data_IF_664355380974
#
_entry.id   IF_664355380974
#
_cell.length_a   1.000
_cell.length_b   1.000
_cell.length_c   1.000
_cell.angle_alpha   90.00
_cell.angle_beta   90.00
_cell.angle_gamma   90.00
#
_symmetry.space_group_name_H-M   'P 1'
#
loop_
_entity.id
_entity.type
_entity.pdbx_description
1 polymer ?
#
# COMPACT_ATOMS: atom_id res chain seq x y z
N UNK A 1 6.53 14.04 -3.06
CA UNK A 1 6.85 15.31 -2.80
C UNK A 1 8.23 15.36 -2.18
N UNK A 2 7.97 14.60 -1.03
CA UNK A 2 9.10 14.94 0.20
C UNK A 2 10.23 14.80 -0.66
N UNK A 3 10.92 13.34 -1.90
CA UNK A 3 12.00 13.22 -2.04
C UNK A 3 12.90 14.15 -2.85
N UNK A 4 11.65 15.42 -3.66
CA UNK A 4 12.47 15.84 -4.76
C UNK A 4 12.82 17.62 -3.82
N UNK A 5 12.85 17.35 -2.20
CA UNK A 5 13.94 17.99 -1.48
C UNK A 5 14.81 17.83 -0.71
N UNK A 6 15.52 16.06 -1.35
CA UNK A 6 16.60 15.61 -0.75
C UNK A 6 17.44 15.50 -1.16
N UNK A 7 18.50 15.31 -0.81
CA UNK A 7 19.79 15.04 -1.53
C UNK A 7 19.27 13.72 -2.79
N UNK A 8 20.08 14.04 -3.88
CA UNK A 8 19.72 12.46 -4.75
C UNK A 8 20.05 10.98 -3.92
N UNK A 9 21.46 11.35 -3.33
CA UNK A 9 22.28 9.93 -2.66
C UNK A 9 21.39 9.91 -1.71
N UNK A 10 20.45 10.42 -0.87
CA UNK A 10 19.61 9.84 0.26
C UNK A 10 18.38 8.96 -0.43
N UNK A 11 18.31 8.07 0.31
CA UNK A 11 16.97 7.06 -0.27
C UNK A 11 15.91 7.10 1.07
N UNK A 12 14.55 7.39 0.86
CA UNK A 12 13.58 6.68 2.01
C UNK A 12 13.99 5.78 2.61
N UNK A 13 13.98 5.71 4.13
CA UNK A 13 14.27 4.18 4.75
C UNK A 13 13.06 4.20 5.22
N UNK A 14 12.17 5.24 5.86
CA UNK A 14 11.11 5.28 6.97
C UNK A 14 10.20 6.25 6.56
N UNK A 15 8.94 6.26 6.49
CA UNK A 15 7.69 7.24 7.00
C UNK A 15 6.88 6.80 8.43
N UNK A 16 6.18 8.14 8.14
CA UNK A 16 5.16 8.02 9.39
C UNK A 16 3.60 9.01 8.84
N UNK A 17 2.23 8.06 8.93
CA UNK A 17 1.72 9.24 8.13
C UNK A 17 0.38 9.40 9.33
N UNK A 18 -0.25 10.45 8.58
CA UNK A 18 -2.19 10.78 9.27
C UNK A 18 -2.86 11.19 8.37
N UNK A 19 -3.65 10.27 8.38
CA UNK A 19 -4.98 10.64 7.47
C UNK A 19 -6.42 11.96 8.20
N UNK A 20 -6.35 12.86 8.06
CA UNK A 20 -7.33 13.59 9.07
C UNK A 20 -8.44 13.89 8.49
N UNK A 21 -8.89 13.54 7.27
CA UNK A 21 -10.07 13.99 6.36
C UNK A 21 -9.76 13.00 5.09
N UNK A 22 -11.17 12.55 4.93
CA UNK A 22 -11.43 11.96 3.42
C UNK A 22 -10.82 12.93 2.27
N UNK A 23 -10.43 12.64 1.31
CA UNK A 23 -9.82 12.97 0.32
C UNK A 23 -11.16 13.54 -1.01
N UNK A 24 -11.35 14.62 -2.08
CA UNK A 24 -12.16 14.94 -2.88
C UNK A 24 -11.35 14.33 -4.12
N UNK A 25 -11.75 13.16 -4.80
CA UNK A 25 -10.85 12.41 -6.01
C UNK A 25 -10.95 13.52 -7.09
N UNK A 26 -12.10 14.22 -7.29
CA UNK A 26 -12.28 15.56 -8.43
C UNK A 26 -11.50 16.55 -8.29
N UNK A 27 -10.78 16.70 -7.15
CA UNK A 27 -10.19 17.75 -6.38
C UNK A 27 -8.14 17.86 -6.86
N UNK A 28 -7.53 18.68 -7.37
CA UNK A 28 -6.13 18.35 -6.86
C UNK A 28 -5.97 18.43 -5.28
N UNK A 29 -4.31 17.73 -5.05
CA UNK A 29 -4.08 18.21 -3.55
C UNK A 29 -3.23 18.79 -3.81
N UNK A 30 -2.32 19.71 -2.91
CA UNK A 30 -1.26 20.43 -2.34
C UNK A 30 -0.67 19.47 -1.70
N UNK A 31 0.58 19.30 -2.15
CA UNK A 31 1.84 18.94 -1.31
C UNK A 31 2.74 19.97 -0.75
N UNK A 32 2.67 20.49 0.43
CA UNK A 32 3.41 20.99 1.34
C UNK A 32 4.34 20.22 2.36
N UNK A 33 5.88 21.02 1.60
CA UNK A 33 6.92 20.28 1.96
C UNK A 33 7.90 21.15 3.08
N UNK A 34 7.84 20.25 4.37
CA UNK A 34 8.45 21.73 5.25
C UNK A 34 10.17 20.50 5.77
N UNK A 35 11.34 21.20 5.24
CA UNK A 35 12.74 20.65 6.22
C UNK A 35 12.67 20.66 7.18
N UNK A 36 12.54 20.02 8.29
CA UNK A 36 12.54 19.48 9.55
C UNK A 36 14.37 19.36 9.60
N UNK A 37 15.10 18.83 9.26
CA UNK A 37 16.85 18.67 9.22
C UNK A 37 17.11 18.17 8.27
N UNK A 38 18.76 18.67 7.68
CA UNK A 38 19.22 18.01 7.13
C UNK A 38 20.81 17.51 8.15
N UNK A 39 21.13 16.66 8.71
CA UNK A 39 21.74 16.46 8.97
C UNK A 39 22.89 15.10 8.33
N UNK A 40 24.25 15.23 8.73
CA UNK A 40 25.33 14.56 8.40
C UNK A 40 24.82 13.29 7.40
N UNK A 41 24.25 12.53 8.00
CA UNK A 41 23.59 11.01 7.99
C UNK A 41 22.45 11.09 6.89
N UNK A 42 21.21 12.11 7.74
CA UNK A 42 19.53 11.16 7.85
C UNK A 42 19.00 12.94 7.30
N UNK A 43 18.54 13.05 6.63
CA UNK A 43 17.49 13.62 5.59
C UNK A 43 16.04 13.92 6.68
N UNK A 44 15.29 15.04 7.15
CA UNK A 44 13.91 14.53 7.62
C UNK A 44 13.01 15.52 6.91
N UNK A 45 11.81 15.07 6.60
CA UNK A 45 10.66 15.79 5.55
C UNK A 45 9.35 15.83 6.22
N UNK A 46 8.64 16.68 6.52
CA UNK A 46 7.52 16.62 7.07
C UNK A 46 6.56 17.31 5.58
N UNK A 47 5.59 16.58 5.12
CA UNK A 47 4.71 16.69 4.01
C UNK A 47 3.03 16.96 4.50
N UNK A 48 2.63 18.20 4.33
CA UNK A 48 1.32 18.15 4.46
C UNK A 48 0.62 18.44 2.99
N UNK A 49 -0.40 17.65 3.10
CA UNK A 49 -1.75 17.26 1.96
C UNK A 49 -2.61 18.51 2.32
N UNK A 50 -2.88 19.11 1.49
CA UNK A 50 -3.90 19.84 1.29
C UNK A 50 -5.30 20.09 0.43
N UNK A 51 -6.49 20.21 0.80
CA UNK A 51 -7.28 19.97 0.09
C UNK A 51 -8.33 21.14 0.80
N UNK A 52 -8.79 21.90 -0.25
CA UNK A 52 -10.12 22.87 -0.14
C UNK A 52 -9.69 23.81 1.22
N UNK A 53 -8.26 24.41 1.50
CA UNK A 53 -7.45 24.86 2.05
C UNK A 53 -7.66 24.52 3.59
N UNK A 54 -7.83 23.08 4.03
CA UNK A 54 -7.63 21.83 5.13
C UNK A 54 -6.73 21.37 4.85
N UNK A 55 -5.89 20.80 5.72
CA UNK A 55 -4.90 19.56 5.71
C UNK A 55 -5.62 18.02 6.11
N UNK A 56 -5.69 17.26 4.78
CA UNK A 56 -6.28 16.26 4.76
C UNK A 56 -5.33 15.18 5.15
N UNK A 57 -3.75 15.09 5.29
CA UNK A 57 -3.04 14.04 5.55
C UNK A 57 -1.65 14.52 6.04
N UNK A 58 -1.07 14.17 6.75
CA UNK A 58 0.32 14.58 6.98
C UNK A 58 0.95 13.19 7.46
N UNK A 59 2.62 13.22 6.66
CA UNK A 59 3.82 12.82 6.74
C UNK A 59 5.09 12.89 7.30
N UNK A 60 5.27 12.18 8.10
CA UNK A 60 6.88 12.71 8.15
C UNK A 60 7.72 11.76 7.38
N UNK A 61 9.07 11.77 6.52
CA UNK A 61 9.43 10.61 5.70
C UNK A 61 11.32 11.21 6.41
N UNK A 62 11.97 9.83 7.18
CA UNK A 62 13.37 10.17 7.14
C UNK A 62 14.20 9.14 6.00
N UNK A 63 15.22 10.16 5.41
CA UNK A 63 15.91 9.39 4.23
C UNK A 63 17.68 9.61 4.93
N UNK A 64 18.48 8.11 4.64
CA UNK A 64 19.70 8.17 4.73
C UNK A 64 19.94 7.66 3.14
N UNK A 65 21.52 8.22 3.66
CA UNK A 65 22.13 7.62 2.50
C UNK A 65 22.75 6.09 2.13
N UNK A 66 23.42 5.52 1.58
CA UNK A 66 23.27 4.11 1.38
C UNK A 66 24.71 3.74 2.36
N UNK A 67 25.01 3.22 3.06
CA UNK A 67 25.98 2.65 3.80
C UNK A 67 25.87 1.72 4.43
N UNK A 68 27.41 0.40 4.53
CA UNK A 68 27.41 -0.88 5.26
C UNK A 68 27.03 -0.93 6.83
N UNK A 69 26.29 -2.11 6.92
CA UNK A 69 25.79 -2.74 8.52
C UNK A 69 25.48 -3.84 8.45
N UNK A 70 24.90 -4.14 9.87
CA UNK A 70 24.74 -5.38 10.59
C UNK A 70 23.46 -5.91 9.08
N UNK A 71 23.43 -7.28 8.73
CA UNK A 71 22.71 -8.04 8.27
C UNK A 71 21.66 -8.80 8.78
N UNK A 72 20.57 -8.87 8.83
CA UNK A 72 19.57 -9.90 9.29
C UNK A 72 18.10 -9.96 8.91
N UNK A 73 17.38 -10.64 8.88
CA UNK A 73 15.92 -10.48 8.66
C UNK A 73 15.28 -12.07 9.44
N UNK A 74 13.93 -11.58 9.37
CA UNK A 74 13.15 -13.17 9.80
C UNK A 74 12.96 -13.97 8.51
N UNK A 75 12.78 -14.92 8.73
CA UNK A 75 12.60 -16.06 7.43
C UNK A 75 11.43 -15.65 6.71
N UNK A 76 11.21 -15.71 5.17
CA UNK A 76 9.84 -15.46 4.67
C UNK A 76 9.03 -16.37 4.86
N UNK A 77 7.71 -16.91 5.34
CA UNK A 77 7.21 -17.61 5.29
C UNK A 77 6.67 -18.37 4.10
N UNK A 78 6.39 -20.05 4.16
CA UNK A 78 6.43 -21.13 3.09
C UNK A 78 5.09 -20.82 2.18
N UNK A 79 5.07 -20.05 1.23
CA UNK A 79 4.09 -19.76 0.61
C UNK A 79 4.30 -20.08 -1.01
N UNK A 80 3.73 -21.11 -1.39
CA UNK A 80 3.57 -21.27 -2.77
C UNK A 80 3.93 -20.38 -3.44
N UNK A 81 4.56 -20.13 -5.07
CA UNK A 81 4.52 -18.85 -6.05
C UNK A 81 3.28 -18.26 -6.50
N UNK A 82 3.53 -17.37 -7.03
CA UNK A 82 1.96 -16.44 -7.78
C UNK A 82 1.52 -17.07 -8.62
N UNK A 83 1.96 -17.67 -9.18
CA UNK A 83 1.70 -18.97 -10.51
C UNK A 83 0.61 -19.86 -9.54
N UNK A 84 0.16 -20.45 -8.69
CA UNK A 84 -0.67 -21.18 -8.25
C UNK A 84 -1.65 -20.85 -7.85
N UNK A 85 -1.73 -19.03 -7.81
CA UNK A 85 -3.14 -18.26 -7.21
C UNK A 85 -3.88 -17.29 -8.59
N UNK A 86 -5.39 -17.26 -8.66
CA UNK A 86 -5.61 -16.83 -9.40
C UNK A 86 -5.27 -14.93 -9.01
N UNK A 87 -5.23 -14.30 -10.14
CA UNK A 87 -5.40 -12.66 -9.57
C UNK A 87 -6.97 -11.91 -9.46
N UNK A 88 -6.63 -10.86 -8.87
CA UNK A 88 -7.77 -10.12 -8.41
C UNK A 88 -8.90 -10.19 -9.72
N UNK A 89 -8.12 -9.63 -10.82
CA UNK A 89 -8.98 -9.39 -12.20
C UNK A 89 -9.88 -10.86 -12.27
N UNK A 90 -8.87 -11.99 -12.18
CA UNK A 90 -9.36 -13.31 -12.95
C UNK A 90 -10.36 -13.79 -12.00
N UNK A 91 -10.50 -12.93 -10.60
CA UNK A 91 -11.94 -13.42 -9.82
C UNK A 91 -12.87 -12.41 -9.56
N UNK A 92 -12.62 -11.39 -10.07
CA UNK A 92 -13.49 -10.66 -10.42
C UNK A 92 -14.60 -10.65 -11.69
N UNK A 93 -13.80 -11.32 -12.37
CA UNK A 93 -14.61 -11.70 -13.76
C UNK A 93 -15.73 -13.22 -13.65
N UNK A 94 -15.46 -13.66 -12.35
CA UNK A 94 -16.71 -14.37 -11.82
C UNK A 94 -17.45 -14.47 -10.43
N UNK A 95 -17.63 -12.84 -10.38
CA UNK A 95 -18.76 -12.22 -9.99
C UNK A 95 -19.03 -11.09 -10.70
N UNK A 96 -18.63 -10.63 -11.46
CA UNK A 96 -18.73 -9.56 -12.49
C UNK A 96 -20.11 -9.66 -13.11
N UNK A 97 -21.24 -10.34 -13.14
CA UNK A 97 -22.39 -10.73 -13.40
C UNK A 97 -23.32 -10.26 -12.16
N UNK A 98 -23.14 -10.60 -10.79
CA UNK A 98 -23.69 -10.29 -9.42
C UNK A 98 -22.96 -8.69 -9.23
N UNK A 99 -22.66 -7.79 -9.74
CA UNK A 99 -22.17 -6.87 -9.16
C UNK A 99 -22.78 -5.48 -9.58
N UNK A 100 -23.29 -4.71 -8.74
CA UNK A 100 -24.11 -3.55 -9.50
C UNK A 100 -22.96 -3.09 -10.67
N UNK A 101 -23.59 -2.21 -11.78
CA UNK A 101 -22.83 -2.10 -12.71
C UNK A 101 -21.81 -0.30 -12.64
N UNK A 102 -22.23 -0.28 -11.42
CA UNK A 102 -21.39 1.02 -10.94
C UNK A 102 -19.93 0.21 -10.18
N UNK A 103 -20.24 -1.18 -9.44
CA UNK A 103 -19.00 -1.59 -9.11
C UNK A 103 -18.24 -2.32 -10.03
N UNK A 104 -19.05 -2.88 -11.10
CA UNK A 104 -18.28 -3.35 -12.41
C UNK A 104 -16.78 -2.77 -12.77
N UNK A 105 -17.20 -1.58 -12.89
CA UNK A 105 -16.17 -0.81 -13.71
C UNK A 105 -14.83 -0.58 -13.00
N UNK A 106 -14.86 -0.74 -11.25
CA UNK A 106 -14.07 -0.33 -10.30
C UNK A 106 -13.44 -1.63 -10.37
N UNK A 107 -14.13 -2.83 -10.15
CA UNK A 107 -13.95 -4.19 -9.57
C UNK A 107 -13.07 -4.91 -10.85
N UNK A 108 -13.90 -4.76 -12.14
CA UNK A 108 -13.21 -5.46 -13.36
C UNK A 108 -12.59 -4.53 -13.98
N UNK A 109 -12.05 -3.50 -13.80
CA UNK A 109 -11.37 -2.86 -14.84
C UNK A 109 -9.36 -3.24 -14.42
N UNK A 110 -8.89 -2.23 -15.62
CA UNK A 110 -7.52 -2.60 -15.40
C UNK A 110 -6.96 -2.24 -14.31
N UNK A 111 -5.91 -2.50 -13.14
CA UNK A 111 -5.51 -2.31 -12.61
C UNK A 111 -4.00 -2.19 -12.07
N UNK A 112 -2.98 -1.20 -11.97
CA UNK A 112 -1.72 -1.02 -11.73
C UNK A 112 -1.23 -1.32 -11.08
N UNK A 113 -1.81 -2.36 -10.21
CA UNK A 113 -0.81 -3.41 -9.73
C UNK A 113 -1.66 -4.75 -9.72
N UNK A 114 -0.68 -5.69 -10.17
CA UNK A 114 -1.56 -7.04 -10.19
C UNK A 114 -1.25 -7.90 -8.94
N UNK A 115 -2.34 -8.37 -8.33
CA UNK A 115 -2.86 -8.47 -6.61
C UNK A 115 -3.58 -10.32 -7.17
N UNK A 116 -2.34 -11.15 -6.61
CA UNK A 116 -2.97 -12.40 -6.27
C UNK A 116 -3.04 -12.89 -5.12
N UNK A 117 -4.43 -13.44 -4.39
CA UNK A 117 -4.47 -13.33 -2.88
C UNK A 117 -4.41 -15.09 -2.45
N UNK A 118 -3.55 -15.22 -1.53
CA UNK A 118 -3.44 -16.66 -1.08
C UNK A 118 -4.99 -16.75 -1.23
N UNK A 119 -5.96 -16.30 0.29
CA UNK A 119 -7.08 -16.69 0.65
C UNK A 119 -7.79 -15.85 0.27
N UNK A 120 -9.09 -16.34 -0.33
CA UNK A 120 -10.33 -15.61 -1.34
C UNK A 120 -11.12 -15.81 -0.06
N UNK A 121 -11.76 -14.70 -0.05
CA UNK A 121 -12.58 -14.32 0.77
C UNK A 121 -14.07 -13.68 0.13
N UNK A 122 -14.93 -14.52 -0.13
CA UNK A 122 -16.59 -13.76 -0.30
C UNK A 122 -17.42 -12.18 0.35
N UNK A 123 -16.43 -11.42 -0.22
CA UNK A 123 -17.17 -10.15 0.19
C UNK A 123 -18.63 -9.99 0.24
N UNK A 124 -19.46 -10.30 -0.57
CA UNK A 124 -20.63 -10.45 0.36
C UNK A 124 -21.42 -11.95 0.97
N UNK A 125 -21.01 -12.96 1.14
CA UNK A 125 -21.06 -13.76 2.25
C UNK A 125 -19.51 -14.17 3.25
N UNK A 126 -19.16 -12.91 3.97
CA UNK A 126 -18.24 -13.08 4.11
C UNK A 126 -18.33 -14.09 5.48
N UNK A 127 -17.10 -15.07 5.66
CA UNK A 127 -16.59 -15.86 6.53
C UNK A 127 -15.61 -15.65 7.38
N UNK A 128 -15.79 -15.97 8.55
CA UNK A 128 -14.27 -16.57 9.68
C UNK A 128 -13.47 -16.87 8.94
N UNK A 129 -12.08 -16.23 8.98
CA UNK A 129 -10.90 -16.41 8.67
C UNK A 129 -9.77 -16.15 9.83
N UNK A 130 -8.39 -16.40 9.72
CA UNK A 130 -7.61 -15.98 10.38
C UNK A 130 -7.53 -14.65 10.22
N UNK A 131 -6.94 -13.95 11.19
CA UNK A 131 -6.44 -12.61 10.66
C UNK A 131 -5.47 -12.37 10.13
N UNK A 132 -4.85 -12.88 9.16
CA UNK A 132 -3.44 -13.02 8.26
C UNK A 132 -4.23 -13.06 7.12
N UNK A 133 -3.51 -13.27 6.10
CA UNK A 133 -3.30 -13.04 4.93
C UNK A 133 -1.99 -12.34 4.11
N UNK A 134 -2.30 -13.59 2.85
CA UNK A 134 -1.12 -13.49 1.99
C UNK A 134 -1.64 -12.55 0.33
N UNK A 135 -0.64 -11.58 -0.04
CA UNK A 135 -1.01 -11.31 -1.38
C UNK A 135 0.54 -11.27 -2.22
N UNK A 136 0.41 -12.00 -3.47
CA UNK A 136 1.54 -11.86 -4.67
C UNK A 136 0.94 -10.02 -5.00
N UNK A 137 2.03 -9.46 -5.10
CA UNK A 137 1.56 -8.00 -5.42
C UNK A 137 2.83 -7.76 -6.60
N UNK A 138 2.61 -7.52 -7.44
CA UNK A 138 3.63 -6.72 -8.61
C UNK A 138 3.03 -5.51 -9.41
N UNK A 139 3.92 -4.48 -10.10
CA UNK A 139 3.09 -3.64 -11.07
C UNK A 139 2.73 -4.30 -12.26
N UNK A 140 1.67 -3.82 -12.66
CA UNK A 140 1.12 -4.54 -14.12
C UNK A 140 1.75 -3.67 -15.09
N UNK A 141 3.06 -3.89 -15.73
CA UNK A 141 3.61 -3.09 -16.64
C UNK A 141 4.75 -3.09 -16.40
N UNK A 142 5.29 -2.59 -16.93
CA UNK A 142 7.28 -1.95 -17.15
C UNK A 142 7.53 -1.08 -16.00
N UNK A 143 8.64 -0.90 -15.12
CA UNK A 143 8.51 0.18 -14.40
C UNK A 143 9.98 0.84 -14.92
N UNK A 144 10.51 1.84 -14.93
CA UNK A 144 11.75 2.62 -15.16
C UNK A 144 13.03 2.20 -13.74
N UNK A 145 14.09 1.54 -14.11
CA UNK A 145 14.89 0.98 -12.93
C UNK A 145 15.75 2.26 -12.19
N UNK A 146 14.87 2.55 -11.58
CA UNK A 146 14.66 3.85 -10.78
C UNK A 146 14.21 3.52 -9.58
N UNK A 147 14.97 3.36 -7.84
CA UNK A 147 14.61 2.89 -7.27
C UNK A 147 13.38 4.21 -6.05
N UNK A 148 13.56 5.04 -6.59
CA UNK A 148 12.74 5.66 -6.23
C UNK A 148 11.26 5.59 -6.47
N UNK A 149 10.74 5.33 -7.43
CA UNK A 149 10.07 4.55 -8.63
C UNK A 149 9.17 3.30 -7.74
N UNK A 150 9.87 2.31 -7.65
CA UNK A 150 9.76 1.18 -7.19
C UNK A 150 9.31 1.32 -5.48
N UNK A 151 9.95 2.55 -4.79
CA UNK A 151 9.63 2.90 -3.43
C UNK A 151 8.16 3.56 -3.00
N UNK A 152 8.10 4.66 -3.84
CA UNK A 152 6.52 4.95 -3.73
C UNK A 152 5.23 4.45 -4.53
N UNK A 153 5.60 3.63 -5.76
CA UNK A 153 4.93 2.17 -5.88
C UNK A 153 4.25 1.48 -5.01
N UNK A 154 5.55 1.10 -4.13
CA UNK A 154 5.33 -0.29 -2.93
C UNK A 154 4.47 0.95 -1.86
N UNK A 155 4.57 2.25 -1.80
CA UNK A 155 3.85 2.84 -0.56
C UNK A 155 2.64 2.79 -0.97
N UNK A 156 2.34 2.84 -2.59
CA UNK A 156 0.57 2.94 -3.09
C UNK A 156 0.51 1.82 -2.60
N UNK A 157 1.01 0.71 -2.92
CA UNK A 157 0.44 -0.95 -2.68
C UNK A 157 -0.01 -1.76 -1.14
N UNK A 158 1.19 -0.86 -0.80
CA UNK A 158 0.83 -1.15 0.60
C UNK A 158 -0.43 -1.34 1.55
N UNK A 159 -1.54 -0.16 0.79
CA UNK A 159 -2.42 0.24 1.17
C UNK A 159 -3.61 -0.99 1.01
N UNK A 160 -3.35 -1.48 -0.37
CA UNK A 160 -4.23 -2.38 -0.83
C UNK A 160 -4.16 -3.76 0.43
N UNK A 161 -5.36 -4.61 0.54
CA UNK A 161 -5.59 -5.46 1.29
C UNK A 161 -4.97 -5.56 2.85
N UNK A 162 -4.58 -4.69 3.60
CA UNK A 162 -4.17 -4.47 4.20
C UNK A 162 -5.01 -4.22 6.38
N UNK A 163 -5.81 -3.05 5.88
CA UNK A 163 -7.11 -2.59 6.81
C UNK A 163 -7.93 -3.85 6.91
N UNK A 164 -8.72 -4.61 5.63
CA UNK A 164 -9.33 -5.70 5.26
C UNK A 164 -8.93 -6.94 5.95
N UNK A 165 -7.65 -6.55 6.57
CA UNK A 165 -7.33 -8.59 7.36
C UNK A 165 -7.71 -7.84 8.65
N UNK A 166 -7.81 -7.24 9.32
CA UNK A 166 -8.74 -6.86 10.97
C UNK A 166 -9.87 -7.46 10.67
N UNK A 167 -10.52 -7.43 9.30
CA UNK A 167 -12.16 -7.60 9.54
C UNK A 167 -12.28 -9.69 9.39
N UNK A 168 -11.23 -10.20 8.88
CA UNK A 168 -11.14 -11.29 8.96
C UNK A 168 -11.80 -12.10 9.88
N UNK A 169 -11.76 -12.11 11.46
CA UNK A 169 -12.29 -13.21 12.24
C UNK A 169 -13.65 -12.36 12.57
N UNK A 170 -14.51 -11.40 12.07
CA UNK A 170 -15.61 -11.07 12.60
C UNK A 170 -16.81 -11.25 11.64
N UNK A 171 -16.75 -11.85 10.37
CA UNK A 171 -17.54 -12.65 9.34
C UNK A 171 -18.37 -10.67 8.50
N UNK A 172 -17.67 -9.82 8.63
CA UNK A 172 -17.70 -8.43 7.89
C UNK A 172 -16.71 -8.19 6.90
N UNK A 173 -17.00 -7.15 6.07
CA UNK A 173 -16.36 -7.09 4.62
C UNK A 173 -16.54 -5.69 4.29
N UNK A 174 -16.30 -5.06 3.40
CA UNK A 174 -16.18 -3.24 2.61
C UNK A 174 -17.96 -3.35 2.36
N UNK A 175 -18.40 -4.43 2.19
CA UNK A 175 -19.95 -5.00 1.73
C UNK A 175 -21.14 -4.59 2.86
N UNK A 176 -20.43 -5.03 3.59
CA UNK A 176 -21.61 -5.05 4.91
C UNK A 176 -22.21 -4.21 5.45
N UNK A 177 -23.91 -3.99 5.38
CA UNK A 177 -24.06 -2.63 5.34
C UNK A 177 -23.67 -2.03 6.89
N UNK A 178 -24.15 -0.27 6.86
CA UNK A 178 -23.50 0.31 8.08
C UNK A 178 -22.22 -0.53 8.75
N UNK A 179 -21.37 -0.48 8.27
CA UNK A 179 -19.84 -0.70 8.70
C UNK A 179 -18.70 0.21 7.26
N UNK A 180 -18.37 0.89 8.41
CA UNK A 180 -17.44 1.73 7.56
C UNK A 180 -16.09 1.74 8.31
N UNK A 181 -15.00 1.46 7.15
CA UNK A 181 -13.53 1.37 7.50
C UNK A 181 -13.19 2.82 6.96
N UNK A 182 -12.00 3.20 7.76
CA UNK A 182 -11.10 4.47 7.31
C UNK A 182 -10.02 4.35 8.12
N UNK A 183 -8.68 4.62 6.80
CA UNK A 183 -7.30 4.47 7.39
C UNK A 183 -6.96 5.45 8.48
N UNK A 184 -6.72 5.37 9.67
CA UNK A 184 -5.67 6.42 10.42
C UNK A 184 -4.60 6.51 10.70
N UNK A 185 -3.63 5.93 10.12
CA UNK A 185 -2.60 5.78 10.17
C UNK A 185 -1.75 5.10 9.46
N UNK A 186 -0.62 5.22 8.84
CA UNK A 186 0.35 4.38 7.76
C UNK A 186 1.60 4.75 8.08
N UNK A 187 2.52 3.75 8.33
CA UNK A 187 3.60 3.57 8.62
C UNK A 187 4.34 2.53 7.74
N UNK A 188 5.91 2.81 7.13
CA UNK A 188 6.46 2.04 6.47
C UNK A 188 8.03 1.85 6.29
N UNK A 189 8.54 0.85 6.93
CA UNK A 189 10.20 0.94 7.02
C UNK A 189 10.83 0.18 5.55
N UNK A 190 11.52 0.70 4.94
CA UNK A 190 12.12 0.27 3.62
C UNK A 190 13.27 -0.29 3.90
N UNK A 191 14.12 -1.94 4.15
CA UNK A 191 14.76 -2.24 4.58
C UNK A 191 16.08 -2.55 3.32
N UNK A 192 15.66 -3.03 2.46
CA UNK A 192 16.80 -3.42 0.67
C UNK A 192 16.16 -2.56 -0.22
N UNK A 193 16.69 -2.83 -1.15
CA UNK A 193 16.24 -2.45 -2.58
C UNK A 193 15.46 -3.29 -3.15
N UNK A 194 14.32 -3.36 -3.53
CA UNK A 194 13.90 -4.04 -4.76
C UNK A 194 12.98 -3.54 -5.77
N UNK A 195 12.55 -4.61 -7.20
CA UNK A 195 11.78 -4.18 -8.30
C UNK A 195 10.35 -4.74 -7.86
N UNK A 196 9.50 -3.68 -7.82
CA UNK A 196 8.12 -3.38 -7.97
C UNK A 196 7.72 -4.33 -9.50
N UNK A 197 7.87 -4.31 -9.96
CA UNK A 197 7.95 -5.33 -11.62
C UNK A 197 8.10 -6.60 -11.22
N UNK A 198 9.09 -7.24 -9.98
CA UNK A 198 8.98 -8.34 -9.48
C UNK A 198 7.93 -8.69 -8.95
N UNK A 199 7.60 -10.32 -8.49
CA UNK A 199 6.63 -10.54 -7.41
C UNK A 199 7.38 -10.14 -6.15
N UNK A 200 6.25 -9.82 -5.33
CA UNK A 200 6.53 -9.64 -3.87
C UNK A 200 5.67 -10.09 -3.16
N UNK A 201 6.28 -10.58 -1.89
CA UNK A 201 4.92 -11.36 -1.01
C UNK A 201 4.67 -10.50 0.20
N UNK A 202 3.20 -10.17 0.06
CA UNK A 202 2.83 -8.74 0.98
C UNK A 202 2.22 -9.74 2.28
N UNK A 203 2.92 -10.03 3.32
CA UNK A 203 2.56 -10.57 4.85
C UNK A 203 2.06 -9.85 5.64
N UNK A 204 0.47 -10.50 5.58
CA UNK A 204 -0.02 -9.04 6.76
C UNK A 204 -0.72 -9.99 7.56
N UNK A 205 -0.97 -9.56 9.03
CA UNK A 205 -1.88 -9.48 9.91
C UNK A 205 -2.23 -8.82 11.10
N UNK A 206 -3.09 -9.17 11.77
CA UNK A 206 -4.02 -8.81 12.22
C UNK A 206 -3.83 -8.91 13.93
N UNK A 207 -2.99 -8.58 14.79
CA UNK A 207 -2.51 -8.99 16.24
C UNK A 207 -3.70 -9.14 16.87
#
# INVERSE_FOLDING_TARGET
AARYTVEETRTVHSFHSYFLYPGDPEKPIIYDVENLRDGRSFSTRRVKAVQNGRPIFYLTASYHGDQPGFDHQKAMPDIPGPENFASESQLATHIAEFLPERLRKTFCGEKPIETRPVTVLNPQKPKKAEPKQYLWIRANGEIPDNQLIHQYLLAYASDWGFLVTAMHPHEVSLMTPNFQVATIDHSIWFHRPFKMDEWLLYAIESP
#
